data_IF_233289166146
#
_entry.id   IF_233289166146
#
_cell.length_a   1.000
_cell.length_b   1.000
_cell.length_c   1.000
_cell.angle_alpha   90.00
_cell.angle_beta   90.00
_cell.angle_gamma   90.00
#
_symmetry.space_group_name_H-M   'P 1'
#
loop_
_entity.id
_entity.type
_entity.pdbx_description
1 polymer ?
#
# COMPACT_ATOMS: atom_id res chain seq x y z
N UNK A 1 21.31 -15.00 10.93
CA UNK A 1 20.38 -14.86 9.68
C UNK A 1 19.84 -13.69 10.82
N UNK A 2 19.29 -12.53 10.72
CA UNK A 2 18.75 -11.87 11.40
C UNK A 2 17.10 -11.98 11.21
N UNK A 3 16.53 -12.58 12.04
CA UNK A 3 15.47 -12.67 12.08
C UNK A 3 14.22 -11.64 12.16
N UNK A 4 13.72 -10.86 10.34
CA UNK A 4 12.78 -9.40 10.98
C UNK A 4 11.84 -9.84 11.93
N UNK A 5 11.19 -8.80 12.51
CA UNK A 5 9.79 -8.76 12.44
C UNK A 5 8.52 -9.21 11.60
N UNK A 6 8.34 -10.61 11.80
CA UNK A 6 7.21 -10.79 10.80
C UNK A 6 6.08 -10.23 10.52
N UNK A 7 5.45 -9.47 11.35
CA UNK A 7 4.70 -8.43 11.05
C UNK A 7 5.47 -7.48 9.80
N UNK A 8 6.29 -6.75 10.17
CA UNK A 8 7.25 -5.81 9.44
C UNK A 8 6.89 -6.30 8.04
N UNK A 9 7.45 -7.82 7.61
CA UNK A 9 7.66 -8.22 6.12
C UNK A 9 5.97 -8.70 5.86
N UNK A 10 5.14 -8.89 6.53
CA UNK A 10 3.77 -8.72 5.97
C UNK A 10 3.28 -7.67 5.40
N UNK A 11 3.51 -6.68 6.81
CA UNK A 11 3.24 -5.07 6.38
C UNK A 11 3.64 -5.05 5.14
N UNK A 12 5.04 -4.94 4.77
CA UNK A 12 5.80 -5.04 3.49
C UNK A 12 5.25 -5.02 1.66
N UNK A 13 5.04 -6.62 2.44
CA UNK A 13 4.37 -7.48 0.99
C UNK A 13 3.11 -6.80 0.77
N UNK A 14 1.85 -6.88 1.97
CA UNK A 14 0.74 -5.72 1.60
C UNK A 14 0.76 -4.45 0.99
N UNK A 15 1.70 -3.46 1.81
CA UNK A 15 1.54 -2.78 0.88
C UNK A 15 2.77 -2.42 -0.65
N UNK A 16 3.29 -3.33 -1.30
CA UNK A 16 4.01 -3.73 -2.59
C UNK A 16 2.38 -4.29 -3.04
N UNK A 17 1.85 -5.69 -2.82
CA UNK A 17 1.01 -6.03 -3.59
C UNK A 17 -0.01 -5.81 -4.94
N UNK A 18 -1.06 -4.99 -4.06
CA UNK A 18 -1.68 -4.24 -5.23
C UNK A 18 -1.18 -2.94 -5.89
N UNK A 19 -0.08 -2.54 -5.76
CA UNK A 19 -0.10 -1.39 -6.65
C UNK A 19 0.88 -1.68 -7.74
N UNK A 20 1.90 -2.93 -7.14
CA UNK A 20 2.92 -3.47 -7.89
C UNK A 20 2.22 -4.30 -9.11
N UNK A 21 0.89 -4.95 -8.52
CA UNK A 21 0.08 -5.98 -9.28
C UNK A 21 -0.82 -5.42 -10.47
N UNK A 22 -1.14 -4.31 -10.53
CA UNK A 22 -1.90 -3.35 -10.88
C UNK A 22 -0.78 -2.48 -12.16
N UNK A 23 -0.02 -2.26 -11.27
CA UNK A 23 1.15 -1.22 -12.43
C UNK A 23 1.46 -2.77 -13.30
N UNK A 24 1.25 -3.67 -13.61
CA UNK A 24 1.71 -5.08 -14.35
C UNK A 24 2.62 -6.03 -13.80
N UNK A 25 3.18 -5.78 -12.69
CA UNK A 25 4.45 -6.71 -12.20
C UNK A 25 3.31 -7.97 -11.53
N UNK A 26 4.34 -9.12 -11.76
CA UNK A 26 3.91 -10.18 -11.16
C UNK A 26 4.34 -11.19 -10.32
N UNK A 27 6.10 -10.74 -9.87
CA UNK A 27 6.81 -11.15 -9.24
C UNK A 27 7.40 -10.08 -7.90
N UNK A 28 7.43 -10.00 -6.68
CA UNK A 28 7.80 -9.22 -5.79
C UNK A 28 9.09 -8.86 -6.59
N UNK A 29 10.28 -9.73 -6.89
CA UNK A 29 11.39 -9.22 -7.33
C UNK A 29 11.37 -7.99 -8.45
N UNK A 30 10.38 -8.61 -9.19
CA UNK A 30 10.70 -7.88 -10.57
C UNK A 30 9.85 -6.36 -10.18
N UNK A 31 9.26 -6.20 -9.19
CA UNK A 31 8.84 -5.16 -8.66
C UNK A 31 9.65 -4.55 -8.23
N UNK A 32 10.48 -4.97 -6.83
CA UNK A 32 11.47 -4.68 -6.61
C UNK A 32 12.63 -4.17 -6.81
N UNK A 33 12.93 -4.20 -8.38
CA UNK A 33 14.07 -3.64 -9.01
C UNK A 33 13.37 -2.64 -9.61
N UNK A 34 12.25 -2.12 -9.68
CA UNK A 34 11.99 -0.79 -9.70
C UNK A 34 12.01 0.20 -8.89
N UNK A 35 13.06 1.09 -8.93
CA UNK A 35 13.01 1.97 -8.06
C UNK A 35 11.98 2.54 -7.29
N UNK A 36 10.64 2.80 -8.23
CA UNK A 36 9.49 3.93 -7.98
C UNK A 36 8.98 2.72 -6.58
N UNK A 37 8.90 1.66 -6.46
CA UNK A 37 8.46 0.55 -5.62
C UNK A 37 9.49 0.26 -4.35
N UNK A 38 10.63 0.02 -4.78
CA UNK A 38 11.80 0.20 -3.89
C UNK A 38 11.95 1.32 -2.89
N UNK A 39 11.51 2.39 -3.38
CA UNK A 39 11.95 4.16 -3.04
C UNK A 39 10.58 4.01 -1.93
N UNK A 40 9.48 3.43 -2.48
CA UNK A 40 8.37 3.65 -1.81
C UNK A 40 7.98 2.84 -0.61
N UNK A 41 8.64 1.52 -0.80
CA UNK A 41 8.71 0.25 0.27
C UNK A 41 9.73 0.74 1.21
N UNK A 42 11.15 1.24 1.26
CA UNK A 42 11.93 2.06 1.71
C UNK A 42 11.09 3.15 2.57
N UNK A 43 10.40 3.85 1.67
CA UNK A 43 10.08 5.02 2.97
C UNK A 43 8.77 4.64 3.83
N UNK A 44 8.13 3.76 3.80
CA UNK A 44 7.24 3.26 4.37
C UNK A 44 7.91 2.43 5.51
N UNK A 45 8.92 2.44 5.46
CA UNK A 45 9.69 1.29 6.82
C UNK A 45 10.32 2.54 7.28
N UNK A 46 11.17 3.23 6.93
CA UNK A 46 11.31 4.73 7.41
C UNK A 46 10.96 5.33 8.15
N UNK A 47 9.54 6.20 7.23
CA UNK A 47 9.03 7.08 8.50
C UNK A 47 7.65 6.95 8.87
N UNK A 48 6.81 5.15 8.29
CA UNK A 48 5.81 4.98 8.98
C UNK A 48 6.05 3.86 10.16
N UNK A 49 6.12 2.82 9.89
CA UNK A 49 7.15 1.88 10.58
C UNK A 49 8.22 2.09 11.40
N UNK A 50 9.05 3.36 11.04
CA UNK A 50 10.20 3.71 12.02
C UNK A 50 11.13 2.49 12.40
N UNK A 51 12.09 1.95 11.18
CA UNK A 51 12.58 0.92 11.70
C UNK A 51 13.94 1.38 12.14
N UNK A 52 14.10 1.70 13.40
CA UNK A 52 15.03 2.62 14.16
C UNK A 52 16.59 1.56 13.96
N UNK A 53 17.21 2.37 13.26
CA UNK A 53 19.01 2.63 14.00
C UNK A 53 18.80 3.80 13.68
N UNK A 54 20.15 4.18 14.99
CA UNK A 54 20.81 5.30 15.07
C UNK A 54 22.29 5.36 13.99
N UNK A 55 22.13 4.34 12.94
CA UNK A 55 23.43 3.96 12.60
C UNK A 55 23.01 3.88 10.82
N UNK A 56 23.74 4.68 10.02
CA UNK A 56 23.60 4.59 8.92
C UNK A 56 23.31 3.35 7.69
N UNK A 57 24.52 2.50 8.24
CA UNK A 57 25.36 1.31 7.43
C UNK A 57 24.47 0.31 8.18
N UNK A 58 23.79 0.31 9.48
CA UNK A 58 22.90 -0.35 9.54
C UNK A 58 21.59 -0.81 9.35
N UNK A 59 20.86 0.35 9.35
CA UNK A 59 20.02 0.47 8.60
C UNK A 59 19.90 0.32 6.47
N UNK A 60 21.17 0.72 6.01
CA UNK A 60 21.23 -0.29 4.71
C UNK A 60 21.42 -1.69 4.55
N UNK A 61 22.03 -2.13 5.47
CA UNK A 61 21.90 -3.57 5.46
C UNK A 61 20.51 -3.96 6.18
N UNK A 62 19.74 -3.30 6.83
CA UNK A 62 18.94 -3.75 7.31
C UNK A 62 17.58 -3.94 5.90
N UNK A 63 17.83 -2.89 5.30
CA UNK A 63 16.70 -2.61 4.07
C UNK A 63 16.47 -3.70 3.13
N UNK A 64 18.44 -4.26 2.94
CA UNK A 64 18.58 -4.90 2.17
C UNK A 64 18.43 -6.40 2.17
N UNK A 65 18.81 -6.49 3.28
CA UNK A 65 18.56 -8.13 4.01
C UNK A 65 16.65 -8.19 4.07
N UNK A 66 15.80 -7.15 4.48
CA UNK A 66 14.51 -7.14 4.26
C UNK A 66 14.09 -7.33 2.65
N UNK A 67 14.56 -6.97 1.74
CA UNK A 67 14.33 -7.10 0.54
C UNK A 67 14.47 -8.31 -0.36
N UNK A 68 15.69 -8.98 0.49
CA UNK A 68 16.09 -10.21 -0.04
C UNK A 68 15.17 -11.42 0.69
N UNK A 69 14.61 -10.57 2.19
CA UNK A 69 13.81 -11.36 2.12
C UNK A 69 12.04 -11.39 1.57
N UNK A 70 11.56 -10.02 1.36
CA UNK A 70 10.51 -9.74 0.49
C UNK A 70 11.28 -10.81 -0.95
N UNK A 71 12.26 -10.67 -1.68
CA UNK A 71 12.03 -11.11 -3.13
C UNK A 71 12.05 -12.94 -3.00
N UNK A 72 12.54 -13.31 -1.76
CA UNK A 72 11.81 -15.20 -1.70
C UNK A 72 10.39 -15.27 -1.19
N UNK A 73 9.46 -14.74 -2.07
CA UNK A 73 8.16 -14.80 -1.54
C UNK A 73 7.20 -15.34 -3.13
N UNK A 74 6.26 -15.66 -2.54
CA UNK A 74 5.04 -15.98 -3.63
C UNK A 74 4.67 -15.03 -4.50
N UNK A 75 4.63 -15.25 -5.48
CA UNK A 75 3.60 -14.10 -7.02
C UNK A 75 3.22 -13.18 -5.94
N UNK A 76 3.01 -12.00 -7.00
CA UNK A 76 1.81 -10.95 -6.05
C UNK A 76 0.69 -11.21 -6.59
N UNK A 77 -0.08 -12.22 -7.56
CA UNK A 77 -1.16 -12.61 -7.29
C UNK A 77 -1.88 -13.25 -5.76
N UNK A 78 -0.74 -14.45 -5.65
CA UNK A 78 -0.97 -15.10 -4.00
C UNK A 78 -0.29 -13.76 -3.21
N UNK A 79 0.23 -12.78 -2.86
CA UNK A 79 -0.20 -11.64 -2.07
C UNK A 79 -1.14 -11.07 -2.17
N UNK A 80 -1.82 -10.81 -3.07
CA UNK A 80 -3.22 -10.12 -3.40
C UNK A 80 -4.37 -11.13 -3.03
N UNK A 81 -4.07 -12.27 -2.36
CA UNK A 81 -5.17 -13.15 -1.84
C UNK A 81 -5.44 -12.42 -0.59
N UNK A 82 -6.54 -12.98 -0.05
CA UNK A 82 -6.92 -12.53 1.45
C UNK A 82 -6.85 -10.77 1.82
N UNK A 83 -6.86 -10.07 0.76
CA UNK A 83 -6.63 -8.53 1.24
C UNK A 83 -7.38 -7.83 2.35
N UNK A 84 -8.29 -7.86 2.36
CA UNK A 84 -8.78 -7.25 3.37
C UNK A 84 -8.56 -7.62 4.89
N UNK A 85 -8.32 -9.13 4.87
CA UNK A 85 -7.88 -9.29 6.32
C UNK A 85 -6.25 -9.19 6.29
N UNK A 86 -5.56 -9.07 5.26
CA UNK A 86 -4.20 -8.68 5.50
C UNK A 86 -4.00 -7.16 5.75
N UNK A 87 -4.66 -6.29 5.15
CA UNK A 87 -4.82 -4.79 5.31
C UNK A 87 -5.16 -4.75 6.64
N UNK A 88 -5.90 -5.27 7.29
CA UNK A 88 -6.54 -4.64 9.10
C UNK A 88 -5.20 -5.30 9.92
N UNK A 89 -5.09 -6.74 9.37
CA UNK A 89 -4.34 -7.07 10.58
C UNK A 89 -2.76 -6.24 10.51
N UNK A 90 -2.24 -6.08 9.56
CA UNK A 90 -0.87 -5.65 9.16
C UNK A 90 -0.38 -4.28 8.80
N UNK A 91 -1.58 -3.25 7.98
CA UNK A 91 -1.38 -2.05 7.71
C UNK A 91 -1.77 -1.47 8.72
N UNK A 92 -3.65 -1.60 9.18
CA UNK A 92 -4.04 -0.37 9.89
C UNK A 92 -3.68 -0.33 11.05
N UNK A 93 -2.57 -1.26 12.28
CA UNK A 93 -2.26 -0.57 13.01
C UNK A 93 -1.52 0.54 12.75
N UNK A 94 -0.07 0.57 11.83
CA UNK A 94 0.50 1.43 11.47
C UNK A 94 -0.39 2.81 11.04
N UNK A 95 -1.14 2.70 10.15
CA UNK A 95 -2.09 3.97 9.94
C UNK A 95 -2.40 4.16 10.97
N UNK A 96 -3.40 3.77 12.33
CA UNK A 96 -4.11 4.14 13.69
C UNK A 96 -2.76 5.48 14.20
N UNK A 97 -1.55 5.03 14.03
CA UNK A 97 -1.11 5.46 15.02
C UNK A 97 -0.43 6.87 14.12
N UNK A 98 -0.18 6.71 12.93
CA UNK A 98 -0.18 7.56 11.96
C UNK A 98 -0.90 9.07 12.12
N UNK A 99 -2.43 8.26 12.24
CA UNK A 99 -3.23 9.34 12.22
C UNK A 99 -3.89 9.98 13.37
N UNK A 100 -3.13 9.14 14.67
CA UNK A 100 -3.47 9.60 16.20
C UNK A 100 -2.29 11.15 16.12
N UNK A 101 -1.26 10.43 16.06
CA UNK A 101 0.01 11.45 15.83
C UNK A 101 -0.16 12.59 14.80
N UNK A 102 -1.06 12.63 13.92
CA UNK A 102 -1.08 13.42 12.79
C UNK A 102 0.42 13.54 12.32
N UNK A 103 1.03 12.53 11.54
CA UNK A 103 1.60 12.32 10.62
C UNK A 103 0.97 12.26 8.99
N UNK A 104 2.24 11.55 8.01
CA UNK A 104 2.47 11.76 6.70
C UNK A 104 1.82 10.50 6.75
N UNK A 105 0.44 10.35 5.99
CA UNK A 105 -0.23 9.25 5.73
C UNK A 105 -0.39 8.47 4.33
N UNK A 106 -0.11 9.41 3.44
CA UNK A 106 0.14 9.38 2.09
C UNK A 106 0.76 7.88 1.46
N UNK A 107 1.75 7.43 2.16
CA UNK A 107 1.74 5.89 0.92
C UNK A 107 0.73 4.88 1.67
N UNK A 108 0.32 4.81 2.97
CA UNK A 108 -1.07 4.00 3.21
C UNK A 108 -2.45 4.82 2.41
N UNK A 109 -2.27 5.44 2.18
CA UNK A 109 -3.61 6.12 1.58
C UNK A 109 -3.31 5.57 0.28
N UNK A 110 -2.33 5.85 -0.40
CA UNK A 110 -2.39 5.25 -1.73
C UNK A 110 -2.44 3.92 -2.20
N UNK A 111 -1.83 2.91 -0.76
CA UNK A 111 -2.20 1.28 -0.86
C UNK A 111 -3.53 0.93 -1.01
N UNK A 112 -4.14 1.79 -0.05
CA UNK A 112 -5.44 1.15 0.50
C UNK A 112 -6.79 2.25 -1.12
N UNK A 113 -5.88 3.08 -1.91
CA UNK A 113 -6.39 3.48 -3.17
C UNK A 113 -6.52 2.46 -4.04
N UNK A 114 -5.15 2.33 -4.14
CA UNK A 114 -5.04 0.71 -4.95
C UNK A 114 -5.45 -0.63 -4.94
N UNK A 115 -5.60 -1.13 -4.24
CA UNK A 115 -6.63 -2.01 -3.15
C UNK A 115 -7.92 -1.56 -3.20
N UNK A 116 -8.74 -0.32 -2.99
CA UNK A 116 -9.93 0.09 -3.66
C UNK A 116 -10.15 -0.37 -5.50
N UNK A 117 -9.30 0.33 -6.02
CA UNK A 117 -9.32 0.39 -7.40
C UNK A 117 -8.75 -1.17 -8.22
N UNK A 118 -8.18 -1.92 -7.48
CA UNK A 118 -7.77 -3.42 -7.52
C UNK A 118 -9.43 -4.32 -7.77
N UNK A 119 -9.93 -3.63 -6.63
CA UNK A 119 -11.73 -4.18 -6.26
C UNK A 119 -12.63 -3.92 -6.84
N UNK A 120 -12.79 -2.62 -8.00
CA UNK A 120 -13.27 -2.49 -8.54
C UNK A 120 -13.47 -2.21 -10.18
N UNK A 121 -12.16 -2.62 -10.48
CA UNK A 121 -11.76 -2.46 -12.21
C UNK A 121 -11.40 -4.16 -12.71
N UNK A 122 -10.92 -4.82 -12.08
CA UNK A 122 -10.71 -6.42 -12.32
C UNK A 122 -10.04 -6.30 -13.69
N UNK A 123 -8.87 -5.31 -13.91
CA UNK A 123 -7.89 -5.04 -15.02
C UNK A 123 -6.66 -4.20 -14.30
N UNK A 124 -5.78 -4.76 -14.65
CA UNK A 124 -4.40 -3.81 -14.25
C UNK A 124 -4.24 -2.74 -15.57
N UNK A 125 -3.44 -1.61 -15.21
CA UNK A 125 -2.73 -0.86 -16.40
C UNK A 125 -2.19 -1.35 -17.35
N UNK A 126 -2.19 -2.29 -18.32
CA UNK A 126 -1.39 -3.05 -19.35
C UNK A 126 -2.88 -3.40 -19.67
N UNK A 127 -3.91 -3.53 -19.36
CA UNK A 127 -5.72 -4.06 -19.73
C UNK A 127 -5.42 -5.63 -19.65
N UNK A 128 -4.90 -5.81 -18.53
CA UNK A 128 -4.88 -7.66 -18.55
C UNK A 128 -5.75 -7.96 -17.29
N UNK A 129 -6.72 -8.98 -17.80
CA UNK A 129 -7.94 -8.85 -16.95
C UNK A 129 -8.00 -10.11 -15.69
N UNK A 130 -7.93 -9.52 -14.33
CA UNK A 130 -7.57 -10.72 -13.55
C UNK A 130 -8.93 -10.90 -12.41
N UNK A 131 -8.57 -12.06 -12.01
CA UNK A 131 -10.06 -12.30 -10.91
C UNK A 131 -9.54 -12.01 -9.21
N UNK A 132 -10.46 -11.71 -8.56
CA UNK A 132 -10.27 -11.11 -7.35
C UNK A 132 -10.62 -12.14 -6.12
N UNK A 133 -9.73 -12.85 -5.60
CA UNK A 133 -9.84 -13.73 -4.23
C UNK A 133 -9.54 -12.97 -3.04
N UNK A 134 -11.20 -12.49 -2.22
CA UNK A 134 -11.42 -12.07 -1.03
C UNK A 134 -12.20 -13.10 -0.65
N UNK A 135 -11.86 -14.04 0.09
CA UNK A 135 -13.09 -14.77 1.13
C UNK A 135 -13.73 -13.97 2.20
N UNK A 136 -13.28 -13.40 2.63
CA UNK A 136 -13.59 -12.52 3.82
C UNK A 136 -14.50 -11.12 3.65
N UNK A 137 -14.37 -10.75 2.18
CA UNK A 137 -15.36 -9.89 1.58
C UNK A 137 -16.94 -10.21 1.73
N UNK A 138 -17.86 -10.17 2.70
CA UNK A 138 -19.08 -10.22 2.79
C UNK A 138 -19.96 -9.63 1.65
N UNK A 139 -21.31 -9.41 1.02
CA UNK A 139 -22.05 -9.05 0.85
C UNK A 139 -22.01 -7.46 0.78
N UNK A 140 -22.52 -6.87 1.67
CA UNK A 140 -22.55 -5.55 2.32
C UNK A 140 -20.89 -4.85 2.10
N UNK A 141 -19.99 -5.34 1.92
CA UNK A 141 -18.73 -4.67 1.70
C UNK A 141 -18.65 -4.97 0.43
N UNK A 142 -18.89 -6.26 -0.35
CA UNK A 142 -19.29 -5.50 -1.97
C UNK A 142 -20.12 -5.10 -2.71
N UNK A 143 -21.42 -4.67 -1.93
CA UNK A 143 -22.55 -3.25 -1.77
C UNK A 143 -21.15 -2.03 -2.06
N UNK A 144 -20.71 -1.71 -1.04
CA UNK A 144 -19.88 -0.76 -0.54
C UNK A 144 -18.54 -0.13 -1.60
N UNK A 145 -17.96 -1.42 -2.23
CA UNK A 145 -17.21 -1.54 -2.91
C UNK A 145 -17.63 -1.03 -4.12
N UNK A 146 -19.08 -1.45 -4.90
CA UNK A 146 -19.90 -1.30 -6.34
C UNK A 146 -20.29 -0.05 -5.87
N UNK A 147 -20.17 1.23 -4.71
CA UNK A 147 -20.34 2.17 -4.25
C UNK A 147 -20.48 2.98 -5.97
N UNK A 148 -21.29 4.27 -6.39
CA UNK A 148 -20.68 5.23 -6.65
C UNK A 148 -19.98 6.11 -5.80
N UNK A 149 -20.21 5.91 -4.69
CA UNK A 149 -19.39 7.13 -3.54
C UNK A 149 -17.82 5.94 -3.29
N UNK A 150 -16.63 6.29 -3.88
CA UNK A 150 -15.54 5.75 -3.90
C UNK A 150 -14.89 5.87 -2.31
N UNK A 151 -15.37 6.61 -1.59
CA UNK A 151 -15.27 6.40 0.31
C UNK A 151 -16.09 5.55 1.38
N UNK A 152 -17.08 5.22 0.36
CA UNK A 152 -17.80 3.80 1.00
C UNK A 152 -16.79 2.64 0.91
N UNK A 153 -16.29 2.27 0.85
CA UNK A 153 -14.98 1.86 0.60
C UNK A 153 -14.08 1.55 1.90
N UNK A 154 -13.53 2.92 2.50
CA UNK A 154 -13.34 2.82 3.71
C UNK A 154 -14.14 2.05 5.06
N UNK A 155 -15.30 1.83 4.63
CA UNK A 155 -16.16 1.85 5.95
C UNK A 155 -16.08 -0.12 5.25
N UNK A 156 -15.74 -0.98 4.69
CA UNK A 156 -15.77 -2.40 5.30
C UNK A 156 -15.69 -2.70 6.26
N UNK A 157 -16.37 -3.63 6.21
CA UNK A 157 -15.99 -4.40 7.32
C UNK A 157 -15.20 -4.59 8.33
N UNK A 158 -13.91 -5.33 7.50
CA UNK A 158 -12.79 -5.36 7.87
C UNK A 158 -11.57 -3.81 8.13
N UNK A 159 -12.29 -2.70 8.06
CA UNK A 159 -11.41 -1.40 8.17
C UNK A 159 -12.55 -0.84 8.63
N UNK A 160 -13.83 -0.96 9.24
CA UNK A 160 -14.80 -0.52 10.29
C UNK A 160 -14.36 0.14 11.06
N UNK A 161 -13.37 -0.58 11.87
CA UNK A 161 -12.89 -0.21 13.73
C UNK A 161 -11.76 1.24 13.41
N UNK A 162 -11.16 1.32 12.38
CA UNK A 162 -10.53 2.34 12.16
C UNK A 162 -11.21 3.91 11.92
N UNK A 163 -12.39 3.85 11.55
CA UNK A 163 -13.12 4.97 11.41
C UNK A 163 -12.67 5.71 10.15
N UNK A 164 -11.95 5.60 9.22
CA UNK A 164 -11.24 6.40 8.12
C UNK A 164 -11.89 7.64 7.36
N UNK A 165 -13.19 7.32 7.43
CA UNK A 165 -14.05 8.69 7.08
C UNK A 165 -14.42 9.71 7.85
N UNK A 166 -14.11 9.39 9.18
CA UNK A 166 -13.73 10.77 10.53
C UNK A 166 -12.82 11.23 9.71
N UNK A 167 -11.62 11.29 9.53
CA UNK A 167 -10.65 12.32 9.21
C UNK A 167 -10.26 12.39 7.84
N UNK A 168 -10.86 13.88 7.80
CA UNK A 168 -10.91 14.59 6.54
C UNK A 168 -9.71 14.62 5.56
N UNK A 169 -8.90 15.01 6.22
CA UNK A 169 -7.43 14.89 5.27
C UNK A 169 -7.49 13.91 4.54
N UNK A 170 -7.45 12.49 5.07
CA UNK A 170 -7.06 11.13 4.60
C UNK A 170 -8.60 11.03 3.87
N UNK A 171 -9.30 11.00 3.87
CA UNK A 171 -10.52 10.91 3.22
C UNK A 171 -10.26 11.74 1.60
N UNK A 172 -9.59 13.01 1.46
CA UNK A 172 -9.48 14.25 0.77
C UNK A 172 -8.25 13.00 0.03
N UNK A 173 -7.28 12.66 0.90
CA UNK A 173 -5.76 12.09 -0.09
C UNK A 173 -6.66 10.66 -0.96
N UNK A 174 -7.59 9.88 -0.33
CA UNK A 174 -8.23 9.11 -0.43
C UNK A 174 -8.59 9.06 -2.48
N UNK A 175 -9.38 9.71 -1.72
CA UNK A 175 -10.67 10.07 -3.12
C UNK A 175 -9.36 10.77 -3.98
N UNK A 176 -8.45 11.59 -4.07
CA UNK A 176 -7.64 11.92 -5.04
C UNK A 176 -6.70 10.91 -5.98
N UNK A 177 -6.28 10.31 -4.83
CA UNK A 177 -5.71 8.53 -5.54
C UNK A 177 -6.54 7.94 -6.27
N UNK A 178 -7.78 7.77 -5.72
CA UNK A 178 -8.31 6.76 -6.57
C UNK A 178 -9.11 7.51 -8.46
N UNK A 179 -8.83 8.58 -7.47
CA UNK A 179 -9.52 9.67 -9.48
C UNK A 179 -7.78 9.16 -10.41
N UNK A 180 -6.80 10.00 -9.35
CA UNK A 180 -5.59 9.97 -9.95
C UNK A 180 -5.38 8.52 -10.75
N UNK A 181 -5.15 7.43 -10.19
CA UNK A 181 -5.06 5.78 -10.08
C UNK A 181 -6.08 5.79 -11.60
N UNK A 182 -7.65 5.99 -11.82
CA UNK A 182 -8.51 5.96 -12.31
C UNK A 182 -8.12 6.75 -14.16
N UNK A 183 -7.42 7.13 -13.59
CA UNK A 183 -7.49 8.34 -14.64
C UNK A 183 -5.65 7.96 -15.86
N UNK A 184 -4.64 7.93 -14.52
CA UNK A 184 -3.31 7.97 -15.13
C UNK A 184 -2.46 6.43 -15.03
N UNK A 185 -3.23 5.51 -14.19
CA UNK A 185 -2.20 4.48 -13.60
C UNK A 185 -1.70 4.39 -12.55
N UNK A 186 -1.17 3.67 -12.17
CA UNK A 186 -0.34 3.42 -10.59
C UNK A 186 1.31 3.95 -11.10
N UNK A 187 1.40 4.24 -11.61
CA UNK A 187 2.98 4.49 -12.39
C UNK A 187 3.18 5.73 -12.05
N UNK A 188 2.32 6.23 -12.68
CA UNK A 188 2.24 7.94 -13.03
C UNK A 188 1.88 8.68 -11.90
N UNK A 189 1.16 8.16 -10.76
CA UNK A 189 0.73 8.65 -9.67
C UNK A 189 1.82 7.88 -7.97
N UNK A 190 2.62 7.27 -8.58
CA UNK A 190 3.90 6.63 -7.79
C UNK A 190 5.03 7.80 -7.76
N UNK A 191 5.37 7.74 -9.60
CA UNK A 191 6.32 9.14 -9.98
C UNK A 191 5.86 10.22 -9.36
N UNK A 192 4.33 11.05 -9.44
CA UNK A 192 4.29 11.97 -8.74
C UNK A 192 4.58 12.35 -7.06
N UNK A 193 4.23 11.09 -6.33
CA UNK A 193 4.59 10.80 -4.81
C UNK A 193 6.05 10.88 -4.27
N UNK A 194 7.04 10.55 -5.60
CA UNK A 194 8.26 10.40 -5.16
C UNK A 194 8.98 11.92 -5.24
N UNK A 195 8.61 12.70 -6.42
CA UNK A 195 8.76 13.72 -6.84
C UNK A 195 8.43 15.23 -5.65
N UNK A 196 7.35 14.92 -5.10
CA UNK A 196 6.77 15.76 -3.97
C UNK A 196 7.87 15.64 -2.58
N UNK A 197 8.35 14.74 -2.66
CA UNK A 197 9.01 14.34 -1.65
C UNK A 197 10.55 14.86 -1.74
N UNK A 198 11.02 14.91 -2.95
CA UNK A 198 12.12 15.74 -3.35
C UNK A 198 12.50 17.16 -3.23
N UNK A 199 11.22 17.82 -3.64
CA UNK A 199 11.07 19.43 -3.39
C UNK A 199 10.98 19.81 -1.91
N UNK A 200 10.35 18.92 -1.01
CA UNK A 200 10.26 19.37 0.45
C UNK A 200 11.44 19.51 1.30
N UNK A 201 12.22 18.13 0.65
CA UNK A 201 13.78 18.18 1.28
C UNK A 201 14.70 19.64 0.64
N UNK A 202 14.31 19.81 -0.43
CA UNK A 202 15.39 21.19 -1.36
C UNK A 202 15.03 22.01 -0.19
N UNK A 203 13.75 22.03 0.74
CA UNK A 203 13.29 23.62 1.14
C UNK A 203 13.91 24.02 2.41
N UNK A 204 14.15 22.53 3.37
CA UNK A 204 14.45 22.52 4.97
C UNK A 204 16.08 22.65 5.06
#
# INVERSE_FOLDING_TARGET
>A
MQTYNQDILNASHTMLAYPAFLAGYRTVDEALNDRLFSNYISAFLDQDVALTTSDSDDYENQLASLFSSLAISDSLDQLCCDGASKLSAFVLPTLRELLEENRDVRRIAFLLAAYGHYLSTTTDDNGVTYEINDPNLHQDDWSKINSTDVVSLLSISPLASARLQTFSYFVTLYKSYRAQIAQLGIMVLLKQMAYHRMDMRATS
#
